data_IF_718242914917
#
_entry.id   IF_718242914917
#
_cell.length_a   1.000
_cell.length_b   1.000
_cell.length_c   1.000
_cell.angle_alpha   90.00
_cell.angle_beta   90.00
_cell.angle_gamma   90.00
#
_symmetry.space_group_name_H-M   'P 1'
#
loop_
_entity.id
_entity.type
_entity.pdbx_description
1 polymer ?
#
# COMPACT_ATOMS: atom_id res chain seq x y z
N UNK A 1 -2.69 -26.42 -30.18
CA UNK A 1 -2.88 -26.77 -28.15
C UNK A 1 -1.49 -25.97 -27.94
N UNK A 2 -0.17 -25.84 -28.55
CA UNK A 2 0.76 -25.50 -28.36
C UNK A 2 0.93 -24.12 -27.83
N UNK A 3 -0.34 -23.30 -28.32
CA UNK A 3 -0.32 -21.77 -28.18
C UNK A 3 -0.70 -21.44 -27.18
N UNK A 4 -1.86 -22.01 -26.33
CA UNK A 4 -2.39 -22.06 -25.49
C UNK A 4 -2.01 -22.29 -24.23
N UNK A 5 -0.72 -23.16 -24.13
CA UNK A 5 -0.28 -23.95 -23.24
C UNK A 5 1.10 -23.31 -23.08
N UNK A 6 1.54 -22.17 -24.03
CA UNK A 6 2.63 -20.84 -24.06
C UNK A 6 1.68 -19.89 -23.46
N UNK A 7 0.86 -19.56 -23.49
CA UNK A 7 0.01 -18.83 -22.58
C UNK A 7 -0.20 -18.68 -21.22
N UNK A 8 -0.08 -19.48 -20.89
CA UNK A 8 -1.17 -20.38 -19.56
C UNK A 8 0.64 -20.21 -19.07
N UNK A 9 1.69 -21.03 -19.18
CA UNK A 9 2.78 -20.82 -18.68
C UNK A 9 3.34 -19.74 -18.53
N UNK A 10 3.54 -18.25 -19.54
CA UNK A 10 3.58 -16.48 -19.57
C UNK A 10 3.14 -16.29 -18.31
N UNK A 11 1.29 -16.80 -18.56
CA UNK A 11 0.80 -16.38 -16.73
C UNK A 11 1.25 -16.64 -15.25
N UNK A 12 1.26 -17.91 -15.72
CA UNK A 12 2.26 -18.49 -14.11
C UNK A 12 3.20 -18.28 -14.24
N UNK A 13 4.07 -17.66 -14.70
CA UNK A 13 5.70 -16.71 -14.77
C UNK A 13 5.50 -15.28 -14.01
N UNK A 14 4.49 -15.09 -14.39
CA UNK A 14 3.86 -13.31 -13.15
C UNK A 14 3.37 -13.72 -12.23
N UNK A 15 3.73 -15.05 -11.34
CA UNK A 15 3.00 -15.74 -10.00
C UNK A 15 4.15 -15.99 -9.47
N UNK A 16 4.97 -16.12 -9.93
CA UNK A 16 5.92 -16.27 -9.47
C UNK A 16 6.68 -15.54 -8.56
N UNK A 17 6.58 -16.09 -6.99
CA UNK A 17 6.87 -15.29 -6.16
C UNK A 17 8.87 -15.20 -6.60
N UNK A 18 9.07 -13.76 -7.14
CA UNK A 18 10.41 -13.17 -7.09
C UNK A 18 11.10 -13.17 -6.13
N UNK A 19 11.74 -14.11 -5.12
CA UNK A 19 12.56 -14.15 -4.62
C UNK A 19 13.28 -13.19 -4.52
N UNK A 20 13.61 -12.60 -3.12
CA UNK A 20 15.36 -11.42 -2.94
C UNK A 20 16.54 -12.48 -3.03
N UNK A 21 17.65 -11.50 -4.09
CA UNK A 21 18.27 -11.72 -4.11
C UNK A 21 19.87 -12.36 -3.07
N UNK A 22 18.91 -11.74 -1.81
CA UNK A 22 19.54 -12.07 -0.50
C UNK A 22 18.82 -13.08 0.37
N UNK A 23 18.47 -14.00 0.01
CA UNK A 23 18.30 -15.13 1.44
C UNK A 23 19.27 -15.72 1.79
N UNK A 24 19.67 -15.55 3.16
CA UNK A 24 20.43 -16.16 3.94
C UNK A 24 20.40 -17.64 3.58
N UNK A 25 21.73 -18.66 3.09
CA UNK A 25 21.37 -19.92 3.23
C UNK A 25 20.64 -20.93 4.28
N UNK A 26 20.38 -20.24 5.49
CA UNK A 26 19.07 -20.88 5.62
C UNK A 26 17.65 -20.80 5.72
N UNK A 27 17.86 -20.61 4.75
CA UNK A 27 15.95 -20.67 4.28
C UNK A 27 15.99 -22.35 2.89
N UNK A 28 17.24 -23.01 3.11
CA UNK A 28 16.95 -23.97 2.14
C UNK A 28 16.96 -24.94 2.75
N UNK A 29 17.52 -24.98 4.60
CA UNK A 29 18.12 -26.09 5.42
C UNK A 29 15.90 -26.47 5.55
N UNK A 30 16.28 -27.84 5.32
CA UNK A 30 14.72 -27.96 6.32
C UNK A 30 14.89 -27.77 7.72
N UNK A 31 14.45 -26.57 8.17
CA UNK A 31 14.53 -26.35 9.98
C UNK A 31 14.00 -27.53 10.19
N UNK A 32 14.76 -28.14 11.29
CA UNK A 32 13.84 -29.11 12.07
C UNK A 32 13.13 -27.81 12.89
N UNK A 33 11.81 -28.07 12.59
CA UNK A 33 11.09 -26.89 13.19
C UNK A 33 10.91 -27.62 14.62
N UNK A 34 11.81 -28.00 15.85
CA UNK A 34 11.48 -28.25 17.10
C UNK A 34 11.00 -26.97 17.86
N UNK A 35 10.65 -25.84 17.18
CA UNK A 35 9.91 -24.76 17.79
C UNK A 35 9.23 -24.08 16.55
N UNK A 36 8.32 -24.97 15.89
CA UNK A 36 6.90 -24.50 15.10
C UNK A 36 6.63 -24.18 16.39
N UNK A 37 6.63 -23.14 16.47
CA UNK A 37 5.20 -21.64 16.84
C UNK A 37 4.08 -21.91 16.31
N UNK A 38 3.24 -22.42 16.82
CA UNK A 38 1.81 -22.98 16.51
C UNK A 38 1.34 -21.68 16.04
N UNK A 39 1.51 -21.57 14.74
CA UNK A 39 0.32 -20.54 13.86
C UNK A 39 -0.70 -21.26 14.44
N UNK A 40 -1.63 -20.53 14.38
CA UNK A 40 -3.40 -20.56 14.27
C UNK A 40 -3.91 -20.82 12.91
N UNK A 41 -4.24 -22.21 12.98
CA UNK A 41 -5.29 -22.43 11.24
C UNK A 41 -5.54 -21.11 11.15
N UNK A 42 -6.08 -21.06 9.57
CA UNK A 42 -6.63 -19.83 8.83
C UNK A 42 -8.30 -19.83 9.63
N UNK A 43 -9.06 -21.42 9.91
CA UNK A 43 -9.91 -21.07 10.44
C UNK A 43 -10.44 -21.40 11.59
N UNK A 44 -9.44 -20.90 12.35
CA UNK A 44 -9.43 -20.56 14.12
C UNK A 44 -8.94 -19.07 14.20
N UNK A 45 -7.99 -18.59 13.04
CA UNK A 45 -8.03 -17.29 13.08
C UNK A 45 -9.30 -16.86 12.64
N UNK A 46 -10.23 -17.33 11.43
CA UNK A 46 -11.53 -16.81 11.33
C UNK A 46 -12.30 -16.48 12.11
N UNK A 47 -12.29 -17.95 13.20
CA UNK A 47 -13.65 -18.49 14.06
C UNK A 47 -13.59 -16.74 15.18
N UNK A 48 -11.88 -16.69 15.34
CA UNK A 48 -11.64 -15.67 16.33
C UNK A 48 -11.92 -14.35 15.79
N UNK A 49 -12.09 -14.34 14.69
CA UNK A 49 -12.23 -12.26 14.29
C UNK A 49 -13.90 -12.43 14.54
N UNK A 50 -14.55 -13.92 13.67
CA UNK A 50 -16.11 -13.55 14.60
C UNK A 50 -16.58 -13.67 15.24
N UNK A 51 -15.87 -13.87 16.83
CA UNK A 51 -16.31 -14.01 17.95
C UNK A 51 -15.62 -12.48 18.68
N UNK A 52 -14.90 -11.43 17.43
CA UNK A 52 -14.39 -10.39 17.80
C UNK A 52 -15.57 -8.74 18.26
N UNK A 53 -15.88 -8.90 19.15
CA UNK A 53 -16.55 -7.59 19.34
C UNK A 53 -16.23 -6.77 20.51
N UNK A 54 -16.27 -5.51 20.15
CA UNK A 54 -15.64 -4.50 21.08
C UNK A 54 -16.28 -4.39 22.07
N UNK A 55 -15.98 -4.29 23.29
CA UNK A 55 -16.33 -4.94 24.77
C UNK A 55 -17.45 -3.65 25.31
N UNK A 56 -16.64 -2.36 25.12
CA UNK A 56 -17.40 -1.36 25.32
C UNK A 56 -16.93 -0.12 24.85
N UNK A 57 -18.04 0.67 25.00
CA UNK A 57 -17.67 1.84 23.93
C UNK A 57 -16.94 3.02 24.59
N UNK A 58 -16.09 2.97 22.62
CA UNK A 58 -14.97 4.44 23.61
C UNK A 58 -15.84 5.69 24.00
N UNK A 59 -14.61 6.32 25.19
CA UNK A 59 -15.30 7.89 25.52
C UNK A 59 -14.85 8.85 24.12
N UNK A 60 -15.91 9.52 23.86
CA UNK A 60 -15.55 11.12 23.29
C UNK A 60 -13.87 11.46 23.17
N UNK A 61 -13.32 11.03 24.75
CA UNK A 61 -12.39 11.82 24.88
C UNK A 61 -10.81 11.20 24.21
N UNK A 62 -10.87 9.76 24.41
CA UNK A 62 -10.36 8.63 23.57
C UNK A 62 -10.64 8.97 22.37
N UNK A 63 -11.33 8.60 21.71
CA UNK A 63 -11.54 8.80 20.18
C UNK A 63 -11.13 10.32 19.45
N UNK A 64 -11.27 11.55 20.07
CA UNK A 64 -11.04 12.55 19.79
C UNK A 64 -9.42 12.81 19.92
N UNK A 65 -8.78 12.25 20.76
CA UNK A 65 -7.08 12.06 21.08
C UNK A 65 -6.90 10.91 19.88
N UNK A 66 -7.81 10.10 19.53
CA UNK A 66 -6.94 8.69 18.16
C UNK A 66 -6.94 9.38 17.11
N UNK A 67 -7.98 10.54 16.84
CA UNK A 67 -8.59 11.11 15.64
C UNK A 67 -7.71 12.47 15.25
N UNK A 68 -7.04 13.00 16.30
CA UNK A 68 -6.59 14.48 16.30
C UNK A 68 -4.40 13.97 16.34
N UNK A 69 -3.96 12.55 16.25
CA UNK A 69 -3.01 12.90 17.03
C UNK A 69 -2.16 12.80 15.23
N UNK A 70 -1.09 13.49 15.75
CA UNK A 70 -0.37 14.43 14.35
C UNK A 70 -0.05 13.50 13.42
N UNK A 71 0.39 12.66 13.64
CA UNK A 71 0.04 11.58 11.89
C UNK A 71 -0.69 11.12 11.43
N UNK A 72 -2.10 11.34 11.75
CA UNK A 72 -3.34 11.67 11.00
C UNK A 72 -3.68 12.97 11.35
N UNK A 73 -3.11 13.90 10.97
CA UNK A 73 -3.01 15.24 10.36
C UNK A 73 -3.14 15.31 9.30
N UNK A 74 -3.70 15.98 9.01
CA UNK A 74 -3.30 17.26 7.05
C UNK A 74 -2.09 17.65 7.25
N UNK A 75 -1.44 17.10 6.73
CA UNK A 75 0.59 18.23 6.30
C UNK A 75 -0.09 19.26 5.62
N UNK A 76 0.89 20.37 5.91
CA UNK A 76 0.28 21.73 5.23
C UNK A 76 1.43 20.96 3.93
N UNK A 77 0.48 21.54 2.88
CA UNK A 77 1.61 21.45 1.39
C UNK A 77 2.64 22.97 1.09
N UNK A 78 3.66 22.70 1.39
CA UNK A 78 4.79 23.51 1.48
C UNK A 78 5.26 23.83 -0.14
N UNK A 79 5.18 23.05 -0.96
CA UNK A 79 5.94 22.69 -2.38
C UNK A 79 4.46 23.29 -3.37
N UNK A 80 4.12 24.95 -3.48
CA UNK A 80 3.57 25.18 -4.06
C UNK A 80 4.55 26.13 -4.76
N UNK A 81 4.64 26.61 -5.95
CA UNK A 81 5.35 27.45 -7.02
C UNK A 81 4.45 28.14 -8.22
N UNK A 82 4.78 29.14 -8.60
CA UNK A 82 4.19 30.11 -9.63
C UNK A 82 4.51 29.78 -10.65
N UNK A 83 3.30 29.67 -11.37
CA UNK A 83 3.27 29.06 -13.14
C UNK A 83 3.92 30.19 -13.80
N UNK A 84 5.16 30.04 -14.83
CA UNK A 84 5.58 30.93 -15.73
C UNK A 84 4.69 31.70 -16.44
N UNK A 85 3.98 30.74 -17.10
CA UNK A 85 2.79 31.14 -18.14
C UNK A 85 1.34 32.30 -17.63
N UNK A 86 1.29 31.88 -16.59
CA UNK A 86 -0.13 32.45 -15.86
C UNK A 86 -0.04 33.00 -14.54
N UNK A 87 0.99 32.85 -13.93
CA UNK A 87 0.92 33.45 -12.61
C UNK A 87 0.25 32.83 -11.57
N UNK A 88 -0.46 31.61 -11.93
CA UNK A 88 -1.55 31.15 -11.03
C UNK A 88 -0.52 29.95 -10.28
N UNK A 89 -0.50 29.65 -9.07
CA UNK A 89 -0.32 28.93 -8.18
C UNK A 89 -0.04 27.17 -8.51
N UNK A 90 0.90 26.40 -8.79
CA UNK A 90 0.94 25.71 -9.43
C UNK A 90 1.85 24.67 -7.83
N UNK A 91 1.25 22.63 -8.54
CA UNK A 91 2.15 22.15 -7.54
C UNK A 91 3.68 21.71 -7.98
N UNK A 92 5.15 21.61 -7.55
CA UNK A 92 5.99 21.68 -8.03
C UNK A 92 5.97 20.12 -8.59
N UNK A 93 6.72 20.94 -9.51
CA UNK A 93 6.20 18.94 -11.00
C UNK A 93 5.03 18.71 -11.79
N UNK A 94 4.30 19.55 -11.44
CA UNK A 94 3.10 19.37 -11.52
C UNK A 94 3.34 20.45 -13.34
N UNK A 95 2.10 20.19 -14.23
CA UNK A 95 1.85 21.07 -15.22
C UNK A 95 0.81 21.82 -14.30
N UNK A 96 0.97 22.77 -14.65
CA UNK A 96 -0.56 23.83 -14.39
C UNK A 96 -1.90 23.46 -15.10
N UNK A 97 -3.17 23.13 -14.29
CA UNK A 97 -4.21 22.93 -14.66
C UNK A 97 -4.76 24.14 -15.32
N UNK A 98 -4.61 25.31 -14.79
CA UNK A 98 -5.34 26.51 -15.50
C UNK A 98 -4.71 26.70 -17.03
N UNK A 99 -3.51 26.60 -17.20
CA UNK A 99 -2.72 26.64 -18.61
C UNK A 99 -3.25 25.21 -19.53
N UNK A 100 -3.23 24.17 -18.85
CA UNK A 100 -3.63 22.72 -19.96
C UNK A 100 -5.12 22.79 -20.05
N UNK A 101 -5.72 24.16 -19.37
CA UNK A 101 -7.43 23.40 -19.88
C UNK A 101 -7.09 24.90 -20.74
N UNK A 102 -6.28 25.80 -20.70
CA UNK A 102 -6.74 26.96 -21.92
C UNK A 102 -5.41 26.41 -23.35
N UNK A 103 -5.25 25.25 -23.05
CA UNK A 103 -4.37 24.75 -24.41
C UNK A 103 -3.22 25.63 -24.51
N UNK A 104 -2.52 26.42 -23.54
CA UNK A 104 -1.24 27.42 -23.74
C UNK A 104 0.05 26.63 -23.65
N UNK A 105 0.19 25.36 -23.46
CA UNK A 105 1.31 24.58 -24.04
C UNK A 105 1.29 23.41 -25.27
N UNK A 106 0.47 24.04 -26.13
CA UNK A 106 0.42 23.59 -27.34
C UNK A 106 0.67 24.44 -28.27
N UNK A 107 1.03 25.85 -28.06
CA UNK A 107 1.27 26.82 -29.19
C UNK A 107 2.77 27.21 -29.00
#
# INVERSE_FOLDING_TARGET
>A
MALMQRVIQRALSLFQPRAPAFVPALALAPAAANNAASLPSLSSLLDALWLAAPKSKVTPSRKKIRNNHPTKRLKNIVHFQDCPLCGEKKLRHRLCMSCYKKGKYFV
#
